data_IF_113604679085
#
_entry.id   IF_113604679085
#
_cell.length_a   1.000
_cell.length_b   1.000
_cell.length_c   1.000
_cell.angle_alpha   90.00
_cell.angle_beta   90.00
_cell.angle_gamma   90.00
#
_symmetry.space_group_name_H-M   'P 1'
#
loop_
_entity.id
_entity.type
_entity.pdbx_description
1 polymer ?
#
# COMPACT_ATOMS: atom_id res chain seq x y z
N UNK A 1 -19.74 -3.00 -24.17
CA UNK A 1 -20.40 -2.70 -22.66
C UNK A 1 -21.20 -1.23 -22.82
N UNK A 2 -19.90 -0.50 -22.26
CA UNK A 2 -19.95 0.78 -21.64
C UNK A 2 -20.73 1.62 -22.86
N UNK A 3 -20.70 1.67 -24.21
CA UNK A 3 -20.67 1.63 -25.42
C UNK A 3 -22.32 1.45 -25.98
N UNK A 4 -22.82 0.48 -25.88
CA UNK A 4 -23.44 -0.98 -25.86
C UNK A 4 -23.28 -1.18 -27.74
N UNK A 5 -21.95 -1.68 -27.84
CA UNK A 5 -22.06 -1.83 -29.44
C UNK A 5 -22.09 -1.19 -30.19
N UNK A 6 -22.23 0.29 -30.11
CA UNK A 6 -22.45 1.58 -30.47
C UNK A 6 -21.16 2.09 -30.99
N UNK A 7 -20.43 2.06 -31.91
CA UNK A 7 -19.22 2.61 -32.66
C UNK A 7 -19.17 4.47 -32.79
N UNK A 8 -20.81 4.66 -33.32
CA UNK A 8 -21.01 5.74 -33.43
C UNK A 8 -20.87 6.64 -32.67
N UNK A 9 -21.73 6.08 -31.41
CA UNK A 9 -21.65 6.42 -30.24
C UNK A 9 -19.91 6.94 -29.33
N UNK A 10 -18.91 5.69 -29.74
CA UNK A 10 -17.74 5.77 -29.25
C UNK A 10 -17.01 6.92 -30.35
N UNK A 11 -17.76 7.34 -31.41
CA UNK A 11 -16.86 8.15 -32.41
C UNK A 11 -17.25 9.54 -32.04
N UNK A 12 -18.51 10.04 -31.44
CA UNK A 12 -18.89 11.18 -31.12
C UNK A 12 -18.28 11.29 -30.17
N UNK A 13 -18.19 10.62 -29.29
CA UNK A 13 -17.86 11.31 -28.02
C UNK A 13 -16.12 11.54 -28.11
N UNK A 14 -15.19 10.53 -29.05
CA UNK A 14 -14.11 10.93 -28.99
C UNK A 14 -13.51 11.98 -29.85
N UNK A 15 -14.36 12.50 -30.93
CA UNK A 15 -14.23 13.15 -31.88
C UNK A 15 -12.91 12.69 -32.92
N UNK A 16 -13.41 11.06 -33.45
CA UNK A 16 -12.81 10.38 -34.29
C UNK A 16 -13.43 10.06 -35.76
N UNK A 17 -13.41 8.92 -36.47
CA UNK A 17 -13.70 8.92 -37.16
C UNK A 17 -14.06 7.31 -37.59
N UNK A 18 -13.71 7.11 -36.26
CA UNK A 18 -13.58 4.89 -36.14
C UNK A 18 -15.03 4.52 -36.52
N UNK A 19 -14.32 3.20 -37.54
CA UNK A 19 -15.76 2.52 -38.02
C UNK A 19 -15.45 0.85 -37.21
N UNK A 20 -14.94 0.80 -36.21
CA UNK A 20 -14.87 -0.21 -35.38
C UNK A 20 -14.26 0.06 -34.10
N UNK A 21 -14.89 -0.58 -32.96
CA UNK A 21 -14.14 -0.91 -32.06
C UNK A 21 -12.20 -1.74 -31.75
N UNK A 22 -11.94 -2.11 -32.85
CA UNK A 22 -10.83 -2.27 -32.75
C UNK A 22 -9.90 -1.48 -33.07
N UNK A 23 -9.77 -0.33 -33.92
CA UNK A 23 -9.26 1.14 -33.99
C UNK A 23 -8.75 1.66 -32.64
N UNK A 24 -9.18 1.37 -31.35
CA UNK A 24 -9.16 1.70 -30.39
C UNK A 24 -7.70 1.25 -29.81
N UNK A 25 -7.49 -0.15 -30.52
CA UNK A 25 -5.78 -0.79 -30.53
C UNK A 25 -4.51 0.48 -30.69
N UNK A 26 -4.88 0.56 -31.53
CA UNK A 26 -4.35 1.75 -32.33
C UNK A 26 -4.33 3.68 -31.86
N UNK A 27 -5.25 3.66 -31.05
CA UNK A 27 -5.45 4.75 -30.66
C UNK A 27 -4.37 5.26 -29.87
N UNK A 28 -3.58 6.46 -30.19
CA UNK A 28 -2.69 7.40 -29.22
C UNK A 28 -3.24 8.46 -28.53
N UNK A 29 -4.16 9.35 -29.35
CA UNK A 29 -4.87 10.41 -28.64
C UNK A 29 -5.33 10.28 -26.88
N UNK A 30 -6.23 11.74 -26.84
CA UNK A 30 -6.08 12.23 -25.19
C UNK A 30 -7.42 11.57 -25.35
N UNK A 31 -8.00 10.50 -24.03
CA UNK A 31 -9.62 10.77 -23.93
C UNK A 31 -10.09 11.72 -23.36
N UNK A 32 -11.13 12.28 -23.91
CA UNK A 32 -12.10 13.29 -23.55
C UNK A 32 -12.37 13.39 -21.57
N UNK A 33 -12.71 13.85 -21.50
CA UNK A 33 -13.52 14.05 -19.84
C UNK A 33 -15.26 14.47 -19.92
N UNK A 34 -15.49 12.70 -20.23
CA UNK A 34 -16.98 12.40 -20.47
C UNK A 34 -17.60 11.05 -19.31
N UNK A 35 -18.50 11.23 -19.28
CA UNK A 35 -19.21 10.32 -18.74
C UNK A 35 -18.76 8.54 -18.77
N UNK A 36 -19.25 8.51 -20.43
CA UNK A 36 -19.19 7.28 -21.08
C UNK A 36 -17.51 6.63 -20.96
N UNK A 37 -16.74 8.13 -20.74
CA UNK A 37 -15.01 7.30 -20.74
C UNK A 37 -14.32 6.68 -19.50
N UNK A 38 -15.20 7.97 -18.53
CA UNK A 38 -15.18 7.38 -16.79
C UNK A 38 -15.58 6.29 -16.57
N UNK A 39 -16.95 6.06 -16.66
CA UNK A 39 -17.65 4.35 -16.63
C UNK A 39 -16.55 3.35 -17.70
N UNK A 40 -16.49 3.06 -18.29
CA UNK A 40 -15.36 2.46 -19.46
C UNK A 40 -13.85 2.86 -18.77
N UNK A 41 -13.25 3.46 -18.29
CA UNK A 41 -12.14 3.71 -17.67
C UNK A 41 -12.48 2.97 -16.05
N UNK A 42 -13.47 2.65 -15.57
CA UNK A 42 -13.72 2.27 -13.97
C UNK A 42 -13.98 0.77 -14.21
N UNK A 43 -14.81 0.71 -15.46
CA UNK A 43 -15.26 -1.05 -15.41
C UNK A 43 -13.68 -2.04 -16.06
N UNK A 44 -12.89 -1.22 -16.85
CA UNK A 44 -11.63 -1.73 -17.92
C UNK A 44 -10.74 -2.00 -16.45
N UNK A 45 -10.63 -1.06 -15.77
CA UNK A 45 -9.71 -1.25 -13.83
C UNK A 45 -10.59 -2.46 -12.98
N UNK A 46 -11.63 -2.69 -13.19
CA UNK A 46 -12.41 -4.11 -12.30
C UNK A 46 -11.59 -4.95 -13.17
N UNK A 47 -11.74 -5.27 -14.63
CA UNK A 47 -11.01 -6.55 -15.32
C UNK A 47 -10.17 -6.35 -15.38
N UNK A 48 -8.88 -5.73 -15.23
CA UNK A 48 -7.92 -5.45 -15.17
C UNK A 48 -7.52 -6.07 -13.86
N UNK A 49 -7.84 -5.34 -12.58
CA UNK A 49 -7.59 -5.93 -11.38
C UNK A 49 -7.72 -7.67 -11.26
N UNK A 50 -9.27 -7.77 -11.63
CA UNK A 50 -9.56 -9.30 -11.60
C UNK A 50 -8.75 -10.24 -12.67
N UNK A 51 -7.67 -10.10 -13.33
CA UNK A 51 -7.12 -10.64 -14.37
C UNK A 51 -5.61 -10.82 -13.28
N UNK A 52 -5.19 -9.24 -12.67
CA UNK A 52 -4.02 -9.34 -12.11
C UNK A 52 -4.01 -10.09 -10.91
N UNK A 53 -5.30 -10.47 -9.96
CA UNK A 53 -5.61 -10.61 -9.06
C UNK A 53 -6.13 -12.06 -9.16
N UNK A 54 -6.63 -12.97 -9.91
CA UNK A 54 -6.72 -14.09 -10.54
C UNK A 54 -6.06 -14.70 -10.89
N UNK A 55 -5.04 -14.54 -11.45
CA UNK A 55 -3.62 -15.03 -11.91
C UNK A 55 -2.83 -15.30 -10.89
N UNK A 56 -2.58 -14.39 -10.16
CA UNK A 56 -1.47 -14.87 -9.15
C UNK A 56 -2.22 -15.51 -8.22
N UNK A 57 -3.76 -15.57 -7.58
CA UNK A 57 -4.17 -16.38 -6.73
C UNK A 57 -3.89 -17.65 -7.10
N UNK A 58 -4.23 -18.67 -8.27
CA UNK A 58 -4.26 -19.58 -8.83
C UNK A 58 -3.03 -19.83 -9.37
N UNK A 59 -2.02 -19.10 -8.93
CA UNK A 59 -0.54 -19.36 -9.41
C UNK A 59 -0.05 -20.20 -8.13
N UNK A 60 -0.16 -19.34 -6.74
CA UNK A 60 0.18 -19.54 -5.23
C UNK A 60 -0.47 -20.63 -4.86
N UNK A 61 -2.45 -20.46 -4.87
CA UNK A 61 -3.03 -21.85 -4.40
C UNK A 61 -3.02 -22.98 -5.34
N UNK A 62 -2.00 -23.21 -5.96
CA UNK A 62 -2.00 -23.97 -7.36
C UNK A 62 -0.39 -24.76 -6.68
N UNK A 63 0.17 -23.77 -6.57
CA UNK A 63 1.84 -24.45 -5.77
C UNK A 63 1.79 -24.72 -3.95
N UNK A 64 0.84 -23.79 -3.21
CA UNK A 64 0.80 -23.85 -2.02
C UNK A 64 -0.69 -23.23 -1.70
N UNK A 65 -1.76 -24.68 -1.34
CA UNK A 65 -2.74 -24.30 -1.16
C UNK A 65 -3.16 -23.89 0.35
N UNK A 66 -2.28 -24.09 1.34
CA UNK A 66 -2.46 -23.47 2.65
C UNK A 66 -1.93 -23.02 3.29
N UNK A 67 -1.39 -22.16 2.42
CA UNK A 67 -1.06 -20.82 3.14
C UNK A 67 -1.62 -19.43 2.96
N UNK A 68 -2.02 -18.38 3.46
CA UNK A 68 -2.42 -17.21 3.04
C UNK A 68 -1.97 -16.16 2.05
N UNK A 69 -2.44 -15.48 1.38
CA UNK A 69 -1.89 -14.34 -0.08
C UNK A 69 -2.30 -13.22 1.61
N UNK A 70 -1.14 -12.40 1.17
CA UNK A 70 -0.89 -11.61 2.19
C UNK A 70 -1.50 -10.04 1.22
N UNK A 71 -2.02 -9.84 -0.14
CA UNK A 71 -2.26 -8.94 -0.80
C UNK A 71 -1.16 -8.60 -1.84
N UNK A 72 -0.86 -7.33 -2.50
CA UNK A 72 0.69 -6.48 -2.69
C UNK A 72 0.67 -5.41 -2.51
N UNK A 73 0.63 -5.43 -1.22
CA UNK A 73 1.64 -4.59 -0.65
C UNK A 73 1.16 -2.82 -1.20
N UNK A 74 0.03 -2.63 -1.44
CA UNK A 74 -0.80 -0.90 -1.76
C UNK A 74 -0.22 0.36 -0.92
N UNK A 75 0.63 1.00 -2.38
CA UNK A 75 1.22 2.10 -1.95
C UNK A 75 0.62 3.39 -1.64
N UNK A 76 -0.64 3.41 -1.90
CA UNK A 76 -1.42 4.36 -1.96
C UNK A 76 -2.27 3.96 -1.99
N UNK A 77 -3.76 4.26 -1.67
CA UNK A 77 -5.13 4.23 -1.80
C UNK A 77 -5.98 4.00 -3.11
N UNK A 78 -5.94 2.13 -2.44
CA UNK A 78 -6.41 1.54 -3.46
C UNK A 78 -7.83 2.19 -4.31
N UNK A 79 -7.78 2.57 -5.89
CA UNK A 79 -9.38 2.39 -6.33
C UNK A 79 -10.62 1.87 -5.98
N UNK A 80 -11.39 2.10 -5.29
CA UNK A 80 -12.66 1.13 -5.15
C UNK A 80 -13.55 0.13 -6.27
N UNK A 81 -12.68 0.28 -7.17
CA UNK A 81 -12.99 -0.88 -8.07
C UNK A 81 -11.69 -2.11 -7.99
N UNK A 82 -10.58 -1.78 -7.76
CA UNK A 82 -9.52 -2.68 -7.38
C UNK A 82 -9.77 -2.95 -6.27
N UNK A 83 -10.40 -2.59 -5.05
CA UNK A 83 -10.93 -3.21 -3.53
C UNK A 83 -11.97 -4.06 -3.40
N UNK A 84 -13.00 -3.56 -4.49
CA UNK A 84 -14.34 -4.60 -4.55
C UNK A 84 -14.01 -5.76 -5.14
N UNK A 85 -12.61 -5.48 -6.04
CA UNK A 85 -12.03 -7.26 -6.91
C UNK A 85 -11.57 -7.92 -5.96
N UNK A 86 -10.39 -6.87 -5.55
CA UNK A 86 -9.22 -7.81 -4.37
C UNK A 86 -9.62 -8.51 -2.99
N UNK A 87 -11.12 -8.85 -2.67
CA UNK A 87 -11.60 -9.12 -1.82
C UNK A 87 -11.49 -10.64 -1.77
N UNK A 88 -11.58 -10.89 -3.64
CA UNK A 88 -12.27 -12.39 -3.95
C UNK A 88 -10.89 -13.10 -3.85
N UNK A 89 -10.04 -12.76 -4.27
CA UNK A 89 -8.21 -13.34 -4.04
C UNK A 89 -7.29 -13.71 -3.05
N UNK A 90 -7.85 -12.60 -2.25
CA UNK A 90 -6.63 -12.44 -1.07
C UNK A 90 -7.33 -13.07 0.75
N UNK A 91 -6.30 -13.25 1.06
CA UNK A 91 -6.81 -13.65 2.61
C UNK A 91 -6.32 -12.56 3.49
N UNK A 92 -5.61 -11.34 3.06
CA UNK A 92 -5.48 -10.49 4.44
C UNK A 92 -5.15 -8.88 2.84
N UNK A 93 -5.46 -8.03 3.23
CA UNK A 93 -5.23 -6.72 2.45
C UNK A 93 -3.83 -6.11 2.87
N UNK A 94 -2.92 -6.37 2.30
CA UNK A 94 -1.54 -5.22 2.78
C UNK A 94 -1.52 -3.56 2.21
N UNK A 95 -1.24 -2.80 3.34
CA UNK A 95 -1.04 -1.55 3.04
C UNK A 95 0.53 -0.95 2.92
N UNK A 96 1.22 -0.48 2.23
CA UNK A 96 2.38 0.55 2.64
C UNK A 96 2.42 1.65 3.24
N UNK A 97 2.98 2.36 4.37
CA UNK A 97 2.44 4.05 4.51
C UNK A 97 3.53 4.58 5.08
N UNK A 98 3.41 5.57 4.60
CA UNK A 98 5.28 6.52 4.86
C UNK A 98 4.43 7.73 5.74
N UNK A 99 3.97 7.76 5.69
CA UNK A 99 3.07 9.12 6.87
C UNK A 99 3.13 8.88 8.02
N UNK A 100 3.85 10.53 9.12
CA UNK A 100 3.76 10.89 10.30
C UNK A 100 2.64 10.07 11.24
N UNK A 101 1.70 9.68 11.02
CA UNK A 101 0.74 9.23 11.44
C UNK A 101 -0.34 8.35 11.09
N UNK A 102 -0.80 7.35 11.69
CA UNK A 102 -1.41 5.76 10.78
C UNK A 102 -2.73 6.17 9.98
N UNK A 103 -2.66 5.35 8.91
CA UNK A 103 -3.54 5.35 7.92
C UNK A 103 -4.45 5.36 8.24
N UNK A 104 -5.56 5.44 8.98
CA UNK A 104 -6.83 4.63 9.80
C UNK A 104 -7.72 5.15 9.09
N UNK A 105 -8.23 6.16 8.15
CA UNK A 105 -9.10 6.75 7.14
C UNK A 105 -9.41 5.67 6.32
N UNK A 106 -7.83 5.15 5.71
CA UNK A 106 -7.59 4.61 4.57
C UNK A 106 -8.07 3.16 4.64
N UNK A 107 -7.27 2.72 5.94
CA UNK A 107 -7.35 1.44 6.45
C UNK A 107 -9.31 1.02 6.89
N UNK A 108 -10.11 2.03 7.22
CA UNK A 108 -11.34 2.30 7.09
C UNK A 108 -11.96 1.66 6.27
N UNK A 109 -11.59 2.76 4.99
CA UNK A 109 -11.87 2.72 4.06
C UNK A 109 -12.03 1.40 3.21
N UNK A 110 -10.86 0.92 3.46
CA UNK A 110 -10.45 -0.41 2.38
C UNK A 110 -11.47 -1.51 3.45
N UNK A 111 -11.54 -1.80 4.68
CA UNK A 111 -11.52 -2.69 5.68
C UNK A 111 -13.36 -2.71 4.94
N UNK A 112 -13.78 -1.35 5.12
CA UNK A 112 -15.94 -0.88 5.11
C UNK A 112 -15.84 -1.76 3.18
N UNK A 113 -14.78 -1.70 2.16
CA UNK A 113 -15.34 -2.34 0.63
C UNK A 113 -15.29 -3.76 0.71
N UNK A 114 -13.69 -3.98 1.87
CA UNK A 114 -13.78 -5.55 1.17
C UNK A 114 -13.78 -6.58 2.45
N UNK A 115 -14.00 -6.00 3.35
CA UNK A 115 -14.86 -7.18 4.97
C UNK A 115 -13.41 -7.64 5.41
N UNK A 116 -11.95 -7.48 4.80
CA UNK A 116 -10.96 -8.61 4.79
C UNK A 116 -10.16 -7.91 5.95
N UNK A 117 -9.36 -9.08 6.77
CA UNK A 117 -8.43 -8.30 7.53
C UNK A 117 -7.54 -7.75 7.17
N UNK A 118 -6.12 -7.09 7.48
CA UNK A 118 -5.26 -6.08 7.19
C UNK A 118 -4.32 -6.15 7.97
N UNK A 119 -3.13 -5.62 6.84
CA UNK A 119 -1.64 -5.52 7.58
C UNK A 119 -0.69 -4.05 7.34
N UNK A 120 -0.15 -3.15 7.99
CA UNK A 120 0.49 -2.50 7.24
C UNK A 120 2.01 -3.10 7.37
N UNK A 121 2.23 -3.18 5.82
CA UNK A 121 3.52 -4.27 5.24
C UNK A 121 5.08 -3.44 5.33
N UNK A 122 4.65 -1.92 5.18
CA UNK A 122 5.96 -1.00 5.49
C UNK A 122 5.61 0.09 6.01
N UNK A 123 6.23 1.08 7.22
CA UNK A 123 6.37 2.07 7.66
C UNK A 123 7.23 2.27 8.29
N UNK A 124 7.74 3.31 8.14
CA UNK A 124 9.03 3.89 9.00
C UNK A 124 9.56 4.87 9.28
N UNK A 125 10.15 5.35 10.31
CA UNK A 125 10.33 7.18 10.57
C UNK A 125 12.48 6.78 10.45
N UNK A 126 12.76 8.20 9.95
CA UNK A 126 13.87 8.54 9.70
C UNK A 126 14.28 9.68 10.85
N UNK A 127 15.24 10.43 11.06
CA UNK A 127 15.66 11.04 11.94
C UNK A 127 16.87 11.44 11.61
N UNK A 128 17.32 12.69 11.64
CA UNK A 128 18.71 13.95 11.23
C UNK A 128 19.31 13.60 12.18
N UNK A 129 19.44 13.54 13.14
CA UNK A 129 20.48 12.71 13.62
C UNK A 129 20.96 11.70 14.22
N UNK A 130 20.74 11.15 12.98
CA UNK A 130 21.43 9.80 12.79
C UNK A 130 22.88 9.78 12.33
N UNK A 131 23.54 11.05 11.83
CA UNK A 131 24.31 11.16 10.81
C UNK A 131 24.40 10.74 9.32
N UNK A 132 23.30 10.11 8.73
CA UNK A 132 23.16 9.67 7.53
C UNK A 132 22.45 11.13 6.88
N UNK A 133 22.18 10.72 5.35
CA UNK A 133 22.10 12.40 4.69
C UNK A 133 20.58 12.02 4.79
N UNK A 134 19.74 11.56 4.48
CA UNK A 134 18.17 10.99 4.86
C UNK A 134 17.28 11.89 3.44
N UNK A 135 18.44 12.24 2.31
CA UNK A 135 18.07 13.11 1.17
C UNK A 135 17.55 12.58 0.09
N UNK A 136 17.45 10.80 0.40
CA UNK A 136 16.39 9.81 -0.71
C UNK A 136 15.77 8.94 0.02
N UNK A 137 14.47 8.20 -0.49
CA UNK A 137 13.54 7.26 0.22
C UNK A 137 12.31 7.98 0.96
N UNK A 138 11.45 7.39 0.85
CA UNK A 138 9.81 7.62 1.60
C UNK A 138 10.01 8.13 3.21
N UNK A 139 8.78 8.89 3.62
CA UNK A 139 8.59 9.64 4.45
C UNK A 139 9.44 11.17 4.81
N UNK A 140 8.94 11.70 6.12
CA UNK A 140 9.93 13.23 5.95
C UNK A 140 10.75 12.67 7.17
N UNK A 141 12.17 13.45 7.59
CA UNK A 141 12.98 13.37 8.30
C UNK A 141 12.29 13.78 9.63
N UNK A 142 11.95 13.03 10.41
CA UNK A 142 12.00 13.93 11.89
C UNK A 142 13.52 14.10 12.59
N UNK A 143 13.62 15.11 13.57
CA UNK A 143 14.67 15.85 13.81
C UNK A 143 15.42 14.90 14.45
N UNK A 144 14.91 14.28 15.38
CA UNK A 144 15.77 13.78 17.07
C UNK A 144 15.25 12.21 16.77
N UNK A 145 16.47 10.94 17.32
CA UNK A 145 16.01 9.43 17.24
C UNK A 145 15.00 8.94 18.33
N UNK A 146 14.69 10.06 19.48
CA UNK A 146 13.73 10.33 20.07
C UNK A 146 11.92 10.60 19.51
N UNK A 147 12.33 11.34 18.68
CA UNK A 147 10.89 11.64 17.99
C UNK A 147 10.68 10.38 17.25
N UNK A 148 11.72 10.16 16.32
CA UNK A 148 11.72 8.79 15.99
C UNK A 148 10.84 7.56 16.12
N UNK A 149 11.53 7.64 18.00
CA UNK A 149 11.30 6.40 19.17
C UNK A 149 9.27 6.84 19.11
N UNK A 150 9.04 7.85 19.22
CA UNK A 150 7.68 8.31 19.62
C UNK A 150 6.80 8.06 18.92
N UNK A 151 7.29 8.53 17.17
CA UNK A 151 6.16 8.52 16.21
C UNK A 151 6.08 6.80 16.18
N UNK A 152 6.82 6.15 16.04
CA UNK A 152 6.85 4.42 15.95
C UNK A 152 6.02 4.43 17.18
N UNK A 153 5.75 4.39 18.02
CA UNK A 153 4.22 4.41 19.52
C UNK A 153 3.31 4.77 19.25
N UNK A 154 3.20 6.34 18.57
CA UNK A 154 1.98 6.33 18.58
C UNK A 154 1.80 5.67 17.28
N UNK A 155 2.11 5.25 16.22
CA UNK A 155 1.77 5.17 15.09
C UNK A 155 1.28 3.57 14.96
N UNK A 156 1.78 2.92 15.67
CA UNK A 156 1.46 1.15 16.12
C UNK A 156 0.74 1.20 17.43
N UNK A 157 0.13 1.86 18.34
CA UNK A 157 -0.25 2.11 19.17
C UNK A 157 -1.65 2.46 18.73
N UNK A 158 -1.81 3.41 17.71
CA UNK A 158 -2.93 3.76 16.59
C UNK A 158 -3.42 2.38 16.15
N UNK A 159 -2.94 1.82 14.92
CA UNK A 159 -3.17 0.97 14.46
C UNK A 159 -3.55 -0.39 15.27
N UNK A 160 -2.89 -0.95 16.68
CA UNK A 160 -3.37 -1.50 17.33
C UNK A 160 -4.68 -1.86 17.77
N UNK A 161 -4.96 -0.20 17.86
CA UNK A 161 -6.64 -0.17 18.08
C UNK A 161 -8.06 -0.38 17.22
N UNK A 162 -7.47 -0.60 16.02
CA UNK A 162 -8.30 -1.20 14.90
C UNK A 162 -8.29 -2.61 14.45
N UNK A 163 -9.71 -2.96 15.03
CA UNK A 163 -10.36 -4.22 15.07
C UNK A 163 -9.72 -5.33 13.97
N UNK A 164 -9.49 -4.75 12.88
CA UNK A 164 -9.02 -5.27 11.35
C UNK A 164 -7.54 -5.48 11.04
N UNK A 165 -7.30 -5.17 11.99
CA UNK A 165 -5.71 -4.90 11.52
C UNK A 165 -4.67 -6.12 12.41
N UNK A 166 -4.13 -6.89 11.54
CA UNK A 166 -3.33 -8.38 12.02
C UNK A 166 -2.07 -8.41 12.45
N UNK A 167 -1.72 -6.97 11.78
CA UNK A 167 -0.35 -6.33 12.38
C UNK A 167 0.41 -5.76 11.21
N UNK A 168 1.32 -5.48 11.70
CA UNK A 168 2.54 -4.59 11.21
C UNK A 168 4.02 -4.68 11.19
N UNK A 169 4.72 -4.49 9.84
CA UNK A 169 6.17 -4.71 9.46
C UNK A 169 6.90 -3.73 9.45
N UNK A 170 7.73 -2.78 10.30
CA UNK A 170 8.71 -2.19 10.13
C UNK A 170 9.92 -2.30 8.81
N UNK A 171 9.70 -1.37 7.83
CA UNK A 171 11.00 -1.42 6.37
C UNK A 171 11.65 -0.37 7.23
N UNK A 172 13.36 -0.99 7.89
CA UNK A 172 13.79 -1.96 7.35
C UNK A 172 14.78 -2.30 8.37
N UNK A 173 15.40 -3.53 8.58
CA UNK A 173 15.65 -3.83 9.69
C UNK A 173 17.56 -3.22 9.98
N UNK A 174 18.18 -3.20 8.50
CA UNK A 174 19.08 -2.22 8.88
C UNK A 174 19.10 -0.51 7.92
N UNK A 175 20.01 0.43 8.55
CA UNK A 175 20.10 1.50 8.21
C UNK A 175 20.81 1.45 6.37
N UNK A 176 20.39 2.09 5.84
CA UNK A 176 20.85 2.15 4.45
C UNK A 176 22.21 3.12 4.23
N UNK A 177 23.48 2.54 3.30
CA UNK A 177 24.56 3.14 3.05
C UNK A 177 24.10 4.67 2.79
N UNK A 178 25.29 5.24 3.42
CA UNK A 178 25.31 6.60 2.93
C UNK A 178 25.41 7.28 1.63
N UNK A 179 26.23 6.42 0.71
CA UNK A 179 26.51 7.08 -0.64
C UNK A 179 24.92 6.21 -0.98
N UNK A 180 24.12 5.57 -0.55
CA UNK A 180 22.73 5.07 -1.02
C UNK A 180 22.92 3.65 -1.58
N UNK A 181 21.75 3.50 -1.93
CA UNK A 181 21.39 1.91 -2.54
C UNK A 181 21.05 1.95 -3.59
N UNK A 182 20.78 0.87 -4.41
CA UNK A 182 20.92 0.55 -5.98
C UNK A 182 20.41 1.24 -6.54
N UNK A 183 19.30 2.66 -6.18
CA UNK A 183 18.25 3.29 -5.95
C UNK A 183 18.66 4.71 -5.72
N UNK A 184 19.82 4.77 -4.75
CA UNK A 184 20.28 6.30 -4.64
C UNK A 184 19.64 6.30 -2.76
N UNK A 185 18.99 5.56 -2.60
CA UNK A 185 17.76 5.47 -1.29
C UNK A 185 19.44 5.18 0.10
N UNK A 186 19.43 6.61 0.89
CA UNK A 186 20.19 6.49 1.62
C UNK A 186 20.21 7.41 3.42
N UNK A 187 18.34 6.45 3.81
CA UNK A 187 17.83 6.90 4.26
C UNK A 187 18.00 6.05 6.16
N UNK A 188 17.91 6.82 7.30
CA UNK A 188 18.18 6.17 8.51
C UNK A 188 16.82 5.62 8.84
N UNK A 189 16.26 3.98 8.39
CA UNK A 189 15.27 3.28 8.42
C UNK A 189 15.71 2.06 9.59
N UNK A 190 16.93 1.93 9.41
CA UNK A 190 16.71 0.51 10.12
C UNK A 190 16.69 0.72 11.67
N UNK A 191 16.46 -0.98 12.07
CA UNK A 191 16.55 -1.23 13.77
C UNK A 191 18.04 -1.17 13.78
N UNK A 192 18.86 -1.50 13.16
CA UNK A 192 20.20 -1.46 13.60
C UNK A 192 20.49 -0.39 12.84
N UNK A 193 22.03 0.04 12.69
CA UNK A 193 22.58 0.79 12.19
C UNK A 193 23.57 -0.46 11.35
N UNK A 194 23.82 0.42 10.10
CA UNK A 194 25.39 -0.19 9.14
C UNK A 194 25.92 -1.30 9.87
N UNK A 195 26.69 -1.12 10.37
CA UNK A 195 27.70 -1.76 11.34
C UNK A 195 27.21 -2.94 12.27
N UNK A 196 25.45 -3.15 12.81
CA UNK A 196 24.49 -4.08 13.61
C UNK A 196 24.69 -3.00 14.44
N UNK A 197 25.09 -1.73 15.05
CA UNK A 197 24.65 -1.11 16.26
C UNK A 197 23.00 -0.60 16.47
N UNK A 198 22.84 -1.35 17.94
CA UNK A 198 21.15 -1.28 17.50
C UNK A 198 20.69 0.17 17.76
N UNK A 199 19.66 1.05 17.24
CA UNK A 199 18.96 2.09 17.86
C UNK A 199 18.41 1.69 19.19
N UNK A 200 18.80 1.72 20.42
CA UNK A 200 18.55 1.52 21.96
C UNK A 200 17.00 1.69 22.16
N UNK A 201 16.93 2.93 21.97
CA UNK A 201 15.83 4.01 21.89
C UNK A 201 14.38 3.50 21.30
N UNK A 202 14.98 3.46 20.17
CA UNK A 202 13.27 2.40 19.05
C UNK A 202 13.72 0.86 19.48
N UNK A 203 14.66 0.36 19.33
CA UNK A 203 14.64 -1.10 19.93
C UNK A 203 13.59 -1.31 21.25
N UNK A 204 14.20 -1.07 22.20
CA UNK A 204 13.24 -1.01 23.81
C UNK A 204 11.90 -0.52 23.24
N UNK A 205 11.43 0.90 22.08
CA UNK A 205 10.26 0.95 21.81
C UNK A 205 9.41 0.09 21.18
N UNK A 206 10.05 -0.89 20.17
CA UNK A 206 9.52 -1.75 19.98
C UNK A 206 9.26 -2.92 21.15
N UNK A 207 10.38 -3.40 21.78
CA UNK A 207 9.53 -4.34 22.84
C UNK A 207 8.77 -4.28 23.86
N UNK A 208 8.48 -2.85 24.16
CA UNK A 208 7.41 -2.14 24.71
C UNK A 208 5.83 -2.49 24.20
N UNK A 209 5.98 -2.04 23.03
CA UNK A 209 4.90 -2.38 22.07
C UNK A 209 4.16 -3.62 22.03
N UNK A 210 5.02 -4.31 21.66
CA UNK A 210 5.20 -5.62 20.93
C UNK A 210 4.77 -6.69 22.88
N UNK A 211 5.22 -6.41 23.91
CA UNK A 211 4.76 -6.60 24.98
C UNK A 211 3.40 -6.79 25.32
N UNK A 212 2.94 -5.41 24.65
CA UNK A 212 1.19 -5.29 25.38
C UNK A 212 0.10 -4.85 23.87
N UNK A 213 1.08 -5.40 23.23
CA UNK A 213 0.25 -5.63 21.92
C UNK A 213 -1.72 -6.34 21.55
N UNK A 214 -1.28 -7.47 22.13
CA UNK A 214 -2.15 -8.08 22.14
C UNK A 214 -3.45 -7.71 23.01
N UNK A 215 -3.19 -6.99 24.51
CA UNK A 215 -3.70 -6.63 25.39
C UNK A 215 -4.12 -5.37 24.83
N UNK A 216 -3.56 -4.55 24.38
CA UNK A 216 -3.96 -2.97 23.42
C UNK A 216 -5.48 -3.53 22.62
N UNK A 217 -4.83 -4.67 21.75
CA UNK A 217 -5.71 -5.23 20.89
C UNK A 217 -7.63 -5.45 21.30
N UNK A 218 -6.61 -6.39 21.87
CA UNK A 218 -8.46 -6.95 23.18
C UNK A 218 -8.99 -5.84 23.55
N UNK A 219 -8.42 -4.79 23.91
CA UNK A 219 -8.83 -3.92 24.93
C UNK A 219 -10.03 -3.00 24.17
N UNK A 220 -10.23 -3.02 22.45
CA UNK A 220 -11.05 -2.26 21.77
C UNK A 220 -12.15 -2.70 21.13
N UNK A 221 -11.98 -4.09 21.36
CA UNK A 221 -13.25 -5.12 20.40
C UNK A 221 -14.14 -5.32 21.62
#
# INVERSE_FOLDING_TARGET
EVFTDDVALLDEVLGTGFDSFDRLLDYTGKLPDHLLIAEARSRFLSRYAERYFSVCHDAVKRADPNHMILGCRFAVAPPREVLETVKDYVDVVSINNYSLTAPTGILRHVYEVTGKPMMVTEFSFKAMDSGLPNTKGAGIPLKTQRERAEHCKRYIDTLLTLPFILGYHWFQYMDQPKEGRFDGENSNFGLVKIDDEPYRLLVETFKQINFNAEKTHLSKT
#
